data_IF_413220644253
#
_entry.id   IF_413220644253
#
_cell.length_a   1.000
_cell.length_b   1.000
_cell.length_c   1.000
_cell.angle_alpha   90.00
_cell.angle_beta   90.00
_cell.angle_gamma   90.00
#
_symmetry.space_group_name_H-M   'P 1'
#
loop_
_entity.id
_entity.type
_entity.pdbx_description
1 polymer ?
#
# COMPACT_ATOMS: atom_id res chain seq x y z
N UNK A 1 -15.51 6.33 -0.61
CA UNK A 1 -15.29 7.49 1.13
C UNK A 1 -15.92 8.62 0.62
N UNK A 2 -16.74 9.62 -0.18
CA UNK A 2 -17.23 10.36 -0.96
C UNK A 2 -16.19 11.36 -1.21
N UNK A 3 -14.91 10.70 -1.47
CA UNK A 3 -14.14 12.07 -2.35
C UNK A 3 -14.34 11.85 -3.97
N UNK A 4 -14.45 12.82 -4.38
CA UNK A 4 -14.15 12.85 -5.86
C UNK A 4 -13.22 12.53 -6.67
N UNK A 5 -12.53 11.98 -7.46
CA UNK A 5 -11.86 11.52 -8.29
C UNK A 5 -11.32 12.58 -9.63
N UNK A 6 -11.11 12.97 -9.30
CA UNK A 6 -10.43 14.52 -11.12
C UNK A 6 -9.07 13.50 -11.47
N UNK A 7 -9.55 13.03 -13.30
CA UNK A 7 -8.21 12.54 -13.93
C UNK A 7 -7.63 13.91 -14.38
N UNK A 8 -6.52 14.20 -14.63
CA UNK A 8 -5.81 15.33 -14.87
C UNK A 8 -6.17 15.65 -16.90
N UNK A 9 -6.49 14.24 -17.10
CA UNK A 9 -7.45 14.66 -18.28
C UNK A 9 -8.42 15.07 -18.65
N UNK A 10 -9.18 15.66 -17.41
CA UNK A 10 -10.35 16.35 -17.47
C UNK A 10 -10.22 18.07 -17.77
N UNK A 11 -8.90 18.09 -17.26
CA UNK A 11 -8.51 19.52 -17.16
C UNK A 11 -8.51 20.01 -18.50
N UNK A 12 -9.18 21.32 -18.94
CA UNK A 12 -8.90 22.08 -20.30
C UNK A 12 -7.27 22.22 -20.76
N UNK A 13 -7.34 21.58 -21.84
CA UNK A 13 -5.39 21.92 -22.43
C UNK A 13 -5.07 20.51 -21.71
N UNK A 14 -5.50 19.72 -20.80
CA UNK A 14 -4.83 18.70 -20.47
C UNK A 14 -4.91 17.23 -21.72
N UNK A 15 -6.11 16.94 -22.03
CA UNK A 15 -6.34 16.03 -22.47
C UNK A 15 -5.55 15.43 -23.90
N UNK A 16 -4.85 16.49 -24.42
CA UNK A 16 -4.13 15.70 -26.09
C UNK A 16 -2.51 15.86 -25.30
N UNK A 17 -2.75 15.87 -24.12
CA UNK A 17 -1.33 15.32 -23.00
C UNK A 17 -1.09 14.20 -22.13
N UNK A 18 -2.07 13.90 -22.03
CA UNK A 18 -2.06 12.78 -21.01
C UNK A 18 -2.55 10.85 -21.47
N UNK A 19 -2.00 10.38 -21.22
CA UNK A 19 -1.82 8.97 -21.21
C UNK A 19 -2.20 8.56 -19.92
N UNK A 20 -3.60 7.71 -19.96
CA UNK A 20 -4.16 7.27 -18.87
C UNK A 20 -4.57 5.69 -19.02
N UNK A 21 -3.38 5.13 -17.99
CA UNK A 21 -3.62 4.18 -17.85
C UNK A 21 -3.91 3.10 -16.75
N UNK A 22 -4.70 2.54 -16.70
CA UNK A 22 -5.31 1.85 -15.34
C UNK A 22 -5.55 0.17 -15.57
N UNK A 23 -6.55 -0.55 -15.05
CA UNK A 23 -6.86 -1.86 -15.19
C UNK A 23 -7.46 -2.46 -14.11
N UNK A 24 -8.47 -3.72 -14.27
CA UNK A 24 -9.13 -4.61 -13.44
C UNK A 24 -8.36 -4.54 -12.33
N UNK A 25 -7.36 -4.93 -11.83
CA UNK A 25 -6.57 -5.36 -10.94
C UNK A 25 -7.22 -5.16 -9.90
N UNK A 26 -7.23 -3.93 -9.76
CA UNK A 26 -7.87 -2.98 -8.11
C UNK A 26 -9.28 -2.70 -8.12
N UNK A 27 -10.27 -2.06 -9.36
CA UNK A 27 -11.00 -1.59 -9.49
C UNK A 27 -12.18 -2.08 -9.38
N UNK A 28 -11.62 -3.61 -9.84
CA UNK A 28 -12.82 -4.83 -9.66
C UNK A 28 -12.13 -6.20 -9.27
N UNK A 29 -11.24 -6.14 -8.24
CA UNK A 29 -10.62 -7.01 -7.52
C UNK A 29 -10.16 -7.94 -8.40
N UNK A 30 -9.51 -7.91 -9.82
CA UNK A 30 -9.23 -9.03 -10.66
C UNK A 30 -8.18 -9.22 -10.88
N UNK A 31 -7.18 -9.44 -9.69
CA UNK A 31 -5.57 -9.55 -9.89
C UNK A 31 -5.05 -10.94 -10.40
N UNK A 32 -5.97 -11.62 -10.35
CA UNK A 32 -5.43 -13.15 -11.66
C UNK A 32 -6.04 -12.68 -12.85
N UNK A 33 -6.50 -11.62 -13.23
CA UNK A 33 -6.87 -11.68 -14.38
C UNK A 33 -5.94 -10.82 -15.89
N UNK A 34 -5.00 -10.29 -14.91
CA UNK A 34 -3.51 -9.96 -15.53
C UNK A 34 -3.97 -8.83 -16.86
N UNK A 35 -5.18 -8.29 -16.41
CA UNK A 35 -5.03 -7.13 -17.39
C UNK A 35 -5.20 -5.57 -16.82
N UNK A 36 -4.57 -4.98 -17.90
CA UNK A 36 -4.82 -3.40 -18.01
C UNK A 36 -5.36 -2.34 -19.39
N UNK A 37 -5.66 -1.78 -19.61
CA UNK A 37 -5.68 -0.68 -20.79
C UNK A 37 -5.47 0.36 -20.83
N UNK A 38 -4.58 0.95 -21.74
CA UNK A 38 -4.24 2.89 -21.59
C UNK A 38 -5.05 3.42 -22.52
N UNK A 39 -5.59 4.71 -22.34
CA UNK A 39 -6.42 5.25 -22.88
C UNK A 39 -5.29 6.49 -23.66
N UNK A 40 -5.04 6.81 -24.98
CA UNK A 40 -4.75 7.74 -25.88
C UNK A 40 -5.26 8.48 -26.03
N UNK A 41 -4.97 9.95 -26.03
CA UNK A 41 -5.36 11.19 -26.62
C UNK A 41 -5.68 11.64 -28.28
N UNK A 42 -4.97 10.57 -29.06
CA UNK A 42 -5.46 9.90 -30.41
C UNK A 42 -4.91 8.73 -30.67
N UNK A 43 -5.40 8.03 -32.04
CA UNK A 43 -5.35 6.61 -32.35
C UNK A 43 -3.87 7.04 -33.31
N UNK A 44 -3.32 7.87 -33.30
CA UNK A 44 -1.75 7.58 -34.13
C UNK A 44 -0.87 7.05 -32.81
N UNK A 45 -1.25 7.88 -31.74
CA UNK A 45 -0.18 7.25 -30.57
C UNK A 45 -0.44 6.38 -29.92
N UNK A 46 -1.79 5.63 -29.93
CA UNK A 46 -2.39 3.93 -29.88
C UNK A 46 -1.94 2.85 -30.66
N UNK A 47 -2.36 3.26 -32.06
CA UNK A 47 -1.20 2.71 -33.21
C UNK A 47 -0.01 2.25 -32.78
N UNK A 48 1.01 3.17 -32.64
CA UNK A 48 2.20 3.08 -32.02
C UNK A 48 2.17 2.05 -30.95
N UNK A 49 1.73 2.34 -29.45
CA UNK A 49 1.82 1.43 -28.29
C UNK A 49 1.34 0.00 -29.00
N UNK A 50 0.27 -0.03 -29.92
CA UNK A 50 -0.54 -1.60 -30.27
C UNK A 50 0.88 -2.22 -30.83
N UNK A 51 1.48 -1.38 -31.74
CA UNK A 51 2.39 -2.39 -32.50
C UNK A 51 3.81 -2.60 -31.93
N UNK A 52 4.20 -1.54 -30.88
CA UNK A 52 5.28 -2.26 -29.95
C UNK A 52 4.44 -2.86 -28.43
N UNK A 53 3.70 -3.52 -28.24
CA UNK A 53 3.05 -3.95 -27.42
C UNK A 53 2.78 -5.58 -27.97
N UNK A 54 3.04 -5.78 -29.68
CA UNK A 54 2.59 -7.13 -30.38
C UNK A 54 4.13 -7.66 -30.22
N UNK A 55 5.37 -6.38 -29.92
CA UNK A 55 6.63 -7.43 -29.99
C UNK A 55 6.74 -8.02 -28.27
N UNK A 56 6.36 -7.03 -27.32
CA UNK A 56 6.62 -7.32 -26.43
C UNK A 56 5.59 -8.43 -25.45
N UNK A 57 4.29 -9.07 -25.58
CA UNK A 57 3.38 -9.51 -25.17
C UNK A 57 2.83 -10.53 -26.31
N UNK A 58 3.01 -9.90 -27.31
CA UNK A 58 1.98 -10.75 -28.22
C UNK A 58 0.49 -10.13 -28.34
N UNK A 59 0.01 -10.67 -26.99
CA UNK A 59 -1.45 -9.99 -27.25
C UNK A 59 -2.26 -10.78 -26.00
N UNK A 60 -2.93 -10.39 -24.81
CA UNK A 60 -3.84 -10.97 -23.74
C UNK A 60 -4.92 -12.02 -24.27
N UNK A 61 -5.26 -12.50 -23.39
CA UNK A 61 -5.99 -13.59 -23.92
C UNK A 61 -7.40 -13.28 -23.84
N UNK A 62 -7.95 -13.44 -24.90
CA UNK A 62 -9.30 -13.27 -25.20
C UNK A 62 -10.30 -13.02 -24.61
N UNK A 63 -10.39 -14.23 -23.58
CA UNK A 63 -11.46 -14.50 -22.44
C UNK A 63 -11.11 -13.22 -21.65
N UNK A 64 -10.18 -13.15 -21.20
CA UNK A 64 -9.35 -12.03 -20.31
C UNK A 64 -10.21 -10.26 -20.45
N UNK A 65 -9.78 -10.17 -21.95
CA UNK A 65 -10.78 -9.00 -22.72
C UNK A 65 -11.86 -8.70 -22.47
N UNK A 66 -12.46 -9.87 -22.42
CA UNK A 66 -14.30 -10.03 -22.56
C UNK A 66 -14.89 -9.87 -21.30
N UNK A 67 -13.95 -10.38 -20.38
CA UNK A 67 -14.40 -10.27 -18.74
C UNK A 67 -13.97 -8.91 -18.56
N UNK A 68 -12.93 -8.05 -18.89
CA UNK A 68 -13.02 -6.52 -18.50
C UNK A 68 -13.94 -5.98 -19.68
N UNK A 69 -14.10 -6.24 -20.84
CA UNK A 69 -15.07 -5.42 -21.21
C UNK A 69 -16.53 -5.48 -20.69
N UNK A 70 -16.97 -6.66 -20.21
CA UNK A 70 -18.04 -7.30 -19.15
C UNK A 70 -17.92 -6.23 -17.86
N UNK A 71 -17.10 -6.71 -17.06
CA UNK A 71 -17.09 -5.65 -15.84
C UNK A 71 -17.02 -4.31 -16.27
N UNK A 72 -16.44 -3.50 -17.47
CA UNK A 72 -16.45 -2.35 -17.70
C UNK A 72 -18.09 -1.96 -17.58
N UNK A 73 -18.76 -2.78 -18.46
CA UNK A 73 -19.67 -2.57 -19.70
C UNK A 73 -21.27 -2.97 -18.85
N UNK A 74 -21.34 -3.81 -17.92
CA UNK A 74 -22.43 -3.84 -17.13
C UNK A 74 -22.99 -3.19 -16.16
N UNK A 75 -24.30 -3.19 -16.15
CA UNK A 75 -24.99 -2.53 -15.03
C UNK A 75 -24.39 -3.14 -13.67
N UNK A 76 -24.30 -4.16 -13.75
CA UNK A 76 -24.14 -4.98 -12.21
C UNK A 76 -23.32 -4.17 -11.66
N UNK A 77 -22.13 -4.27 -12.35
CA UNK A 77 -20.48 -3.71 -11.41
C UNK A 77 -20.70 -2.73 -10.83
N UNK A 78 -21.80 -1.99 -10.84
CA UNK A 78 -21.81 -0.56 -10.08
C UNK A 78 -22.02 -0.77 -8.76
N UNK A 79 -23.24 -2.23 -8.45
CA UNK A 79 -23.61 -2.67 -7.12
C UNK A 79 -22.39 -3.21 -6.69
N UNK A 80 -21.78 -4.15 -7.30
CA UNK A 80 -20.56 -4.72 -6.50
C UNK A 80 -19.68 -4.07 -6.08
N UNK A 81 -19.36 -3.08 -7.09
CA UNK A 81 -18.42 -1.94 -6.73
C UNK A 81 -18.55 -1.34 -5.60
N UNK A 82 -19.62 -0.76 -5.33
CA UNK A 82 -20.45 -0.36 -4.30
C UNK A 82 -20.40 -0.95 -2.65
N UNK A 83 -20.62 -2.19 -3.00
CA UNK A 83 -20.16 -3.13 -1.86
C UNK A 83 -18.72 -3.59 -1.62
N UNK A 84 -18.21 -3.36 -2.67
CA UNK A 84 -16.50 -3.40 -2.13
C UNK A 84 -16.10 -2.48 -1.53
N UNK A 85 -16.67 -0.87 -1.75
CA UNK A 85 -16.30 0.25 -1.37
C UNK A 85 -16.43 0.22 0.18
N UNK A 86 -17.69 -0.42 0.39
CA UNK A 86 -18.17 -0.14 1.68
C UNK A 86 -17.63 -1.38 2.60
N UNK A 87 -16.97 -1.87 2.21
CA UNK A 87 -16.46 -3.25 3.08
C UNK A 87 -14.90 -2.84 3.17
N UNK A 88 -14.47 -1.93 2.15
CA UNK A 88 -13.34 -1.11 2.38
C UNK A 88 -13.06 0.20 3.35
N UNK A 89 -14.47 0.84 3.21
CA UNK A 89 -14.46 2.10 4.43
C UNK A 89 -14.70 1.61 5.49
N UNK A 90 -15.52 0.11 6.05
CA UNK A 90 -15.60 -0.20 7.30
C UNK A 90 -13.94 -0.72 7.58
N UNK A 91 -13.27 -1.34 6.81
CA UNK A 91 -12.16 -1.56 7.01
C UNK A 91 -11.11 -0.68 7.87
N UNK A 92 -11.13 0.23 6.63
CA UNK A 92 -10.68 1.86 7.33
C UNK A 92 -10.61 2.21 8.37
N UNK A 93 -12.10 2.67 8.54
CA UNK A 93 -12.47 3.53 9.86
C UNK A 93 -11.84 2.49 10.82
N UNK A 94 -12.21 1.06 10.99
CA UNK A 94 -11.44 -0.04 12.32
C UNK A 94 -10.08 0.26 12.43
N UNK A 95 -9.26 0.25 11.28
CA UNK A 95 -7.71 0.28 11.32
C UNK A 95 -7.87 1.48 12.02
N UNK A 96 -7.73 2.55 11.00
CA UNK A 96 -7.64 4.37 11.56
C UNK A 96 -8.01 4.55 13.22
N UNK A 97 -8.98 3.72 13.57
CA UNK A 97 -9.46 4.12 14.71
C UNK A 97 -8.44 3.53 15.97
N UNK A 98 -8.21 1.94 15.77
CA UNK A 98 -7.49 0.83 16.32
C UNK A 98 -6.37 1.56 16.36
N UNK A 99 -5.16 2.09 15.61
CA UNK A 99 -3.87 2.66 15.23
C UNK A 99 -4.05 3.83 16.06
N UNK A 100 -4.45 4.53 15.79
CA UNK A 100 -4.68 6.11 16.49
C UNK A 100 -5.32 5.58 18.12
N UNK A 101 -5.46 4.91 18.90
CA UNK A 101 -5.43 4.45 20.10
C UNK A 101 -4.20 3.84 20.76
N UNK A 102 -3.46 3.27 19.91
CA UNK A 102 -2.12 2.64 19.94
C UNK A 102 -1.03 3.77 20.39
N UNK A 103 -0.44 3.58 21.74
CA UNK A 103 0.56 5.08 22.23
C UNK A 103 1.79 5.00 21.04
N UNK A 104 1.99 6.12 20.99
CA UNK A 104 3.06 6.53 19.39
C UNK A 104 2.55 6.18 18.44
N UNK A 105 1.60 6.30 18.28
CA UNK A 105 1.16 5.85 16.43
C UNK A 105 -0.22 6.90 16.20
N UNK A 106 0.11 7.44 15.36
CA UNK A 106 -0.33 8.50 14.73
C UNK A 106 -1.24 8.19 13.12
N UNK A 107 -2.02 8.19 12.69
CA UNK A 107 -3.08 7.70 11.63
C UNK A 107 -3.70 8.47 11.06
N UNK A 108 -3.04 9.36 10.04
CA UNK A 108 -4.62 10.28 8.96
C UNK A 108 -5.82 9.35 8.41
N UNK A 109 -7.01 9.64 8.45
CA UNK A 109 -8.04 8.68 7.62
C UNK A 109 -8.04 9.22 6.37
N UNK A 110 -7.24 8.37 5.61
CA UNK A 110 -7.21 8.23 3.88
C UNK A 110 -8.84 8.50 3.55
N UNK A 111 -8.97 9.39 2.61
CA UNK A 111 -9.64 9.44 1.93
C UNK A 111 -10.37 8.83 0.27
N UNK A 112 -9.35 7.57 0.39
CA UNK A 112 -9.60 6.53 -1.04
C UNK A 112 -7.85 5.79 -1.04
N UNK A 113 -8.10 4.44 -1.79
CA UNK A 113 -7.02 3.26 -1.92
C UNK A 113 -7.54 2.48 -0.63
N UNK A 114 -6.75 1.72 -0.93
CA UNK A 114 -7.01 0.36 0.46
C UNK A 114 -5.92 0.22 1.21
N UNK A 115 -4.53 1.76 1.80
CA UNK A 115 -3.66 1.25 2.37
C UNK A 115 -3.87 2.30 3.29
N UNK A 116 -3.55 2.49 4.58
CA UNK A 116 -3.23 3.61 5.40
C UNK A 116 -1.54 3.69 5.91
N UNK A 117 -1.49 5.11 6.05
CA UNK A 117 0.22 5.05 6.64
C UNK A 117 0.23 6.22 7.90
N UNK A 118 0.24 4.87 9.08
CA UNK A 118 0.49 6.04 10.32
C UNK A 118 2.09 6.21 10.18
N UNK A 119 2.61 7.17 11.33
CA UNK A 119 3.29 7.29 11.29
C UNK A 119 3.47 7.10 12.85
N UNK A 120 4.81 6.28 12.95
CA UNK A 120 5.38 5.65 14.21
C UNK A 120 6.47 6.48 14.97
N UNK A 121 6.60 7.61 14.57
CA UNK A 121 7.58 8.52 15.72
C UNK A 121 7.47 8.76 16.95
N UNK A 122 6.35 7.99 17.87
CA UNK A 122 6.22 8.06 18.82
C UNK A 122 7.13 6.27 19.59
N UNK A 123 6.54 5.58 19.14
CA UNK A 123 7.09 3.99 18.84
C UNK A 123 8.34 4.18 18.59
N UNK A 124 9.02 5.24 18.00
CA UNK A 124 10.53 4.68 17.56
C UNK A 124 11.22 5.73 18.86
N UNK A 125 10.87 6.53 19.90
CA UNK A 125 11.14 7.12 20.98
C UNK A 125 10.85 6.36 21.73
N UNK A 126 9.30 5.45 21.96
CA UNK A 126 9.24 4.85 23.10
C UNK A 126 9.77 3.47 23.30
N UNK A 127 10.45 2.62 21.96
CA UNK A 127 10.77 1.58 21.72
C UNK A 127 12.65 1.81 21.89
N UNK A 128 12.95 3.26 22.49
CA UNK A 128 14.69 3.37 21.45
C UNK A 128 15.06 3.19 20.15
N UNK A 129 14.46 2.81 19.38
CA UNK A 129 14.48 2.67 17.93
C UNK A 129 16.12 3.32 17.39
N UNK A 130 15.84 4.30 17.53
CA UNK A 130 16.89 5.18 17.05
C UNK A 130 18.72 5.02 17.49
N UNK A 131 18.29 4.51 18.80
CA UNK A 131 19.84 4.46 19.49
C UNK A 131 19.90 3.13 19.40
N UNK A 132 19.19 2.27 19.07
CA UNK A 132 19.53 0.64 18.66
C UNK A 132 19.95 0.76 17.22
N UNK A 133 19.45 1.44 16.51
CA UNK A 133 19.78 1.78 14.72
C UNK A 133 21.17 2.40 14.87
N UNK A 134 21.62 3.51 15.77
CA UNK A 134 22.53 4.06 15.48
C UNK A 134 23.87 3.07 16.30
N UNK A 135 23.44 2.13 16.77
CA UNK A 135 25.09 1.04 17.33
C UNK A 135 24.90 -0.07 16.01
N UNK A 136 24.09 -0.29 15.04
CA UNK A 136 24.13 -1.05 14.38
C UNK A 136 25.50 -0.79 13.18
N UNK A 137 26.26 -1.69 12.54
CA UNK A 137 27.63 -1.57 11.60
C UNK A 137 26.52 -0.72 10.35
N UNK A 138 27.61 0.11 9.45
CA UNK A 138 27.28 0.73 8.46
C UNK A 138 27.17 0.14 7.39
N UNK A 139 27.29 -1.01 7.43
CA UNK A 139 26.80 -1.62 6.17
C UNK A 139 25.04 -1.99 6.39
N UNK A 140 24.73 -2.60 7.56
CA UNK A 140 23.33 -2.51 7.68
C UNK A 140 22.44 -1.28 7.40
N UNK A 141 23.08 -0.49 8.41
CA UNK A 141 22.64 1.40 8.16
C UNK A 141 22.05 1.58 7.07
N UNK A 142 23.11 1.01 5.77
CA UNK A 142 22.79 1.42 4.07
C UNK A 142 21.31 0.91 3.88
N UNK A 143 20.89 -0.46 4.40
CA UNK A 143 19.68 -1.42 3.56
C UNK A 143 18.47 -0.84 4.47
N UNK A 144 18.80 -0.28 5.81
CA UNK A 144 17.42 -0.30 7.24
C UNK A 144 17.45 1.16 7.38
N UNK A 145 16.42 1.27 8.13
CA UNK A 145 16.32 2.36 9.17
C UNK A 145 15.51 2.06 10.08
N UNK A 146 15.24 2.79 11.08
CA UNK A 146 14.53 3.17 12.60
C UNK A 146 13.24 2.43 12.31
N UNK A 147 12.00 2.85 11.24
CA UNK A 147 11.13 1.76 10.72
C UNK A 147 11.08 0.60 9.97
N UNK A 148 12.39 0.71 9.45
CA UNK A 148 12.67 -0.83 9.01
C UNK A 148 12.68 -1.71 10.22
N UNK A 149 13.41 -1.19 11.25
CA UNK A 149 13.90 -2.09 12.37
C UNK A 149 12.62 -2.64 12.74
N UNK A 150 11.54 -1.46 13.29
CA UNK A 150 10.23 -1.90 13.67
C UNK A 150 9.86 -2.99 12.59
N UNK A 151 9.28 -2.43 11.35
CA UNK A 151 8.81 -3.46 10.62
C UNK A 151 9.06 -5.03 10.37
N UNK A 152 10.72 -4.76 10.69
CA UNK A 152 10.80 -6.49 10.96
C UNK A 152 10.83 -6.97 12.32
N UNK A 153 10.68 -6.35 13.15
CA UNK A 153 10.04 -6.68 14.77
C UNK A 153 9.01 -6.97 14.77
N UNK A 154 7.80 -6.02 14.12
CA UNK A 154 6.13 -6.58 13.76
C UNK A 154 6.51 -8.01 12.56
N UNK A 155 7.19 -8.27 12.11
CA UNK A 155 7.21 -9.28 10.93
C UNK A 155 7.18 -10.58 11.69
N UNK A 156 8.74 -10.87 12.69
CA UNK A 156 9.30 -11.66 13.21
C UNK A 156 8.89 -12.14 14.46
N UNK A 157 8.52 -11.31 15.41
CA UNK A 157 7.87 -11.36 16.50
C UNK A 157 6.73 -11.33 16.90
N UNK A 158 5.71 -10.61 16.28
CA UNK A 158 4.32 -10.74 15.84
C UNK A 158 3.34 -11.08 14.94
N UNK A 159 4.08 -11.54 13.81
CA UNK A 159 3.78 -11.98 12.36
C UNK A 159 2.42 -10.87 11.73
N UNK A 160 3.31 -9.74 11.57
CA UNK A 160 2.28 -8.63 11.33
C UNK A 160 2.95 -7.99 9.89
N UNK A 161 2.84 -8.46 8.76
CA UNK A 161 3.14 -7.80 7.55
C UNK A 161 3.26 -6.02 7.23
N UNK A 162 4.45 -5.71 7.45
CA UNK A 162 4.10 -3.89 6.78
C UNK A 162 5.19 -3.50 6.08
N UNK A 163 5.10 -2.52 5.50
CA UNK A 163 6.35 -1.76 4.71
C UNK A 163 6.90 -0.66 5.12
N UNK A 164 8.00 -0.51 5.33
CA UNK A 164 8.99 0.95 5.39
C UNK A 164 8.49 1.78 4.48
N UNK A 165 8.40 3.01 4.80
CA UNK A 165 8.17 4.05 3.90
C UNK A 165 9.80 4.24 3.06
N UNK A 166 10.62 3.65 3.35
CA UNK A 166 12.31 4.02 2.33
C UNK A 166 11.64 2.73 1.36
N UNK A 167 11.06 1.96 1.35
CA UNK A 167 10.62 1.09 0.69
C UNK A 167 9.87 1.90 -0.85
N UNK A 168 9.38 3.42 -0.66
CA UNK A 168 8.43 3.97 -1.55
C UNK A 168 9.85 5.18 -2.14
N UNK A 169 11.00 5.09 -1.92
CA UNK A 169 11.73 6.33 -2.07
C UNK A 169 12.34 6.41 -0.99
N UNK A 170 14.38 7.41 -1.33
CA UNK A 170 14.64 7.98 0.05
C UNK A 170 14.39 9.66 0.12
N UNK A 171 13.91 10.00 -0.74
CA UNK A 171 13.50 11.59 -1.03
C UNK A 171 12.37 12.21 0.15
N UNK A 172 12.75 12.76 1.38
CA UNK A 172 12.05 13.31 1.93
C UNK A 172 11.60 12.31 3.19
N UNK A 173 12.60 10.96 3.34
CA UNK A 173 12.66 9.71 4.39
C UNK A 173 13.13 10.60 5.47
N UNK A 174 13.99 11.62 5.56
CA UNK A 174 14.98 11.63 6.73
C UNK A 174 13.88 12.11 7.92
N UNK A 175 14.04 11.54 9.30
CA UNK A 175 13.44 12.17 10.18
C UNK A 175 11.79 11.50 10.14
N UNK A 176 11.62 10.62 9.22
CA UNK A 176 9.88 10.54 8.84
C UNK A 176 9.97 8.82 9.06
N UNK A 177 9.17 8.57 10.13
CA UNK A 177 8.67 7.25 10.60
C UNK A 177 7.73 6.22 10.15
N UNK A 178 7.47 6.52 8.96
CA UNK A 178 6.13 5.57 8.63
C UNK A 178 6.09 4.36 8.10
N UNK A 179 5.12 3.74 8.14
CA UNK A 179 4.39 1.98 7.76
C UNK A 179 3.25 2.30 6.95
N UNK A 180 3.61 1.59 5.86
CA UNK A 180 2.13 1.13 5.01
C UNK A 180 1.84 -0.04 5.55
N UNK A 181 0.46 -0.27 5.54
CA UNK A 181 -0.05 -1.14 5.88
C UNK A 181 -0.98 -1.57 4.49
N UNK A 182 -1.68 -2.62 4.36
CA UNK A 182 -2.62 -2.55 3.28
C UNK A 182 -4.00 -3.53 4.15
N UNK A 183 -5.67 -2.45 4.27
CA UNK A 183 -6.28 -3.18 4.19
C UNK A 183 -7.53 -4.13 3.05
N UNK A 184 -6.47 -4.68 2.28
CA UNK A 184 -7.00 -5.36 1.62
C UNK A 184 -6.97 -7.24 2.10
N UNK A 185 -7.13 -7.14 3.12
CA UNK A 185 -7.76 -8.66 3.68
C UNK A 185 -9.26 -8.70 4.79
N UNK A 186 -9.28 -9.65 4.81
CA UNK A 186 -10.94 -10.06 5.67
C UNK A 186 -10.64 -8.98 6.56
N UNK A 187 -11.90 -8.87 7.12
CA UNK A 187 -12.05 -7.57 8.49
C UNK A 187 -11.35 -8.43 10.37
N UNK A 188 -11.79 -9.43 10.48
CA UNK A 188 -10.92 -10.60 11.66
C UNK A 188 -9.09 -10.54 11.51
N UNK A 189 -8.88 -10.74 9.94
CA UNK A 189 -7.62 -10.82 9.95
C UNK A 189 -7.19 -9.68 10.48
N UNK A 190 -7.69 -8.26 10.16
CA UNK A 190 -6.96 -6.88 10.91
C UNK A 190 -6.95 -6.72 11.94
N UNK A 191 -8.35 -7.73 12.77
CA UNK A 191 -8.61 -7.17 13.97
C UNK A 191 -7.21 -8.14 14.65
N UNK A 192 -6.94 -9.18 14.18
CA UNK A 192 -5.73 -9.97 14.91
C UNK A 192 -4.42 -8.99 14.56
N UNK A 193 -4.30 -9.00 13.58
CA UNK A 193 -3.26 -7.82 12.96
C UNK A 193 -3.29 -6.64 14.06
N UNK A 194 -3.91 -5.88 14.28
CA UNK A 194 -4.11 -4.38 15.48
C UNK A 194 -3.67 -5.18 16.14
N UNK A 195 -4.52 -6.35 17.29
CA UNK A 195 -3.98 -6.81 18.42
C UNK A 195 -2.09 -7.21 18.30
N UNK A 196 -2.25 -7.50 17.43
CA UNK A 196 -0.67 -7.47 17.61
C UNK A 196 0.79 -6.80 17.66
N UNK A 197 0.15 -5.45 16.69
CA UNK A 197 0.53 -4.48 16.71
C UNK A 197 0.54 -3.54 18.00
N UNK A 198 -0.87 -3.68 18.63
CA UNK A 198 -1.12 -2.87 19.84
C UNK A 198 0.14 -3.42 20.86
N UNK A 199 0.51 -4.74 21.00
CA UNK A 199 1.47 -5.19 21.77
C UNK A 199 3.14 -4.81 21.60
N UNK A 200 3.43 -4.67 20.19
CA UNK A 200 4.33 -4.68 19.30
C UNK A 200 4.96 -3.02 19.97
N UNK A 201 4.19 -2.55 20.21
CA UNK A 201 4.17 -0.67 19.86
C UNK A 201 4.82 -0.25 21.88
N UNK A 202 4.50 -1.33 22.06
CA UNK A 202 5.22 -1.08 24.12
C UNK A 202 5.79 -2.03 24.14
N UNK A 203 6.63 -2.94 23.72
CA UNK A 203 7.47 -4.06 23.93
C UNK A 203 8.81 -4.09 24.06
N UNK A 204 9.12 -2.74 24.52
CA UNK A 204 10.50 -2.35 24.48
C UNK A 204 11.58 -3.66 24.93
N UNK A 205 11.33 -4.61 25.74
CA UNK A 205 12.14 -5.84 26.16
C UNK A 205 12.10 -6.50 24.98
N UNK A 206 11.25 -7.03 24.43
CA UNK A 206 10.99 -8.25 22.97
C UNK A 206 11.78 -7.40 22.52
N UNK A 207 11.62 -5.73 21.88
CA UNK A 207 12.73 -5.37 20.76
C UNK A 207 13.90 -4.99 21.05
N UNK A 208 14.10 -5.03 21.96
CA UNK A 208 16.32 -5.15 23.01
C UNK A 208 16.70 -6.16 22.65
N UNK A 209 15.52 -7.31 22.83
CA UNK A 209 16.09 -9.11 22.62
C UNK A 209 16.24 -9.11 20.66
N UNK A 210 15.11 -8.81 20.53
CA UNK A 210 14.94 -8.92 18.62
C UNK A 210 16.22 -8.38 18.01
N UNK A 211 17.10 -7.08 18.39
CA UNK A 211 18.10 -6.41 18.20
C UNK A 211 19.43 -7.33 18.49
N UNK A 212 19.47 -7.64 19.83
CA UNK A 212 20.66 -8.60 19.98
C UNK A 212 20.81 -9.85 19.18
N UNK A 213 19.81 -10.26 19.01
CA UNK A 213 20.00 -11.81 17.68
C UNK A 213 20.55 -11.83 16.75
N UNK A 214 20.76 -10.49 16.29
CA UNK A 214 21.35 -9.77 14.46
C UNK A 214 21.12 -10.97 13.44
N UNK A 215 21.00 -11.96 13.83
CA UNK A 215 20.47 -12.98 12.77
C UNK A 215 19.71 -12.85 11.94
N UNK A 216 18.48 -11.72 11.66
CA UNK A 216 17.59 -11.36 11.07
C UNK A 216 18.66 -9.98 10.14
N UNK A 217 19.60 -9.39 10.08
CA UNK A 217 20.31 -8.62 9.48
C UNK A 217 22.02 -9.13 8.88
N UNK A 218 22.20 -10.32 8.56
CA UNK A 218 22.62 -10.87 7.87
C UNK A 218 22.05 -11.15 6.51
#
# INVERSE_FOLDING_TARGET
>A
HGAENYSIASVEGKQEKTLIATGASKSYSWTGGRIGWVVFPNAEEAQIFKNLNINYFSCIAAYNQEGARLAIESPLSKGTIAEMNAAFEERRDFVVDALNNMPGVECQLPKGAFYVFPNIAGVVNNLKIDEAYAALSEDVKKTTSPSTLFQMFLLWEYHVAMMDRKSFGQIGTENMHYLRLSIATGLEDLKIGMERMAKAVVDEVGFSQFIEKQEHFS
#
